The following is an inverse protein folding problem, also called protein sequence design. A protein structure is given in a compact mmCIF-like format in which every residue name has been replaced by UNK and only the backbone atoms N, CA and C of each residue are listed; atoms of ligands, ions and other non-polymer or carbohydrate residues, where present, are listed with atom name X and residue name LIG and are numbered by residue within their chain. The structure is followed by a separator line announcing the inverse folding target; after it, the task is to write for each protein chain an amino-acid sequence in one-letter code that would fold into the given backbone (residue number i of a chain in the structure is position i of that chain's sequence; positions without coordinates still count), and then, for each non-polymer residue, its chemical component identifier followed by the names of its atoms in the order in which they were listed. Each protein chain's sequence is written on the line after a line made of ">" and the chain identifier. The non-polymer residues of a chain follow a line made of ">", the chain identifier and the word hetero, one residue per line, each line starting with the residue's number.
data_IF_359955807509
#
_entry.id   IF_359955807509
#
_cell.length_a   1.000
_cell.length_b   1.000
_cell.length_c   1.000
_cell.angle_alpha   90.00
_cell.angle_beta   90.00
_cell.angle_gamma   90.00
#
_symmetry.space_group_name_H-M   'P 1'
#
loop_
_entity.id
_entity.type
_entity.pdbx_description
1 polymer ?
#
# COMPACT_ATOMS: atom_id res chain seq x y z
N UNK A 1 -30.24 14.25 24.28
CA UNK A 1 -29.95 13.99 23.09
C UNK A 1 -28.73 14.76 22.65
N UNK A 2 -29.18 15.98 22.34
CA UNK A 2 -28.35 16.86 21.70
C UNK A 2 -26.96 17.40 22.20
N UNK A 3 -26.91 17.52 23.77
CA UNK A 3 -25.74 17.52 24.01
C UNK A 3 -24.31 16.59 24.02
N UNK A 4 -24.47 14.69 23.62
CA UNK A 4 -23.65 14.52 23.02
C UNK A 4 -23.18 14.87 21.51
N UNK A 5 -24.21 14.84 20.60
CA UNK A 5 -23.80 15.72 19.28
C UNK A 5 -22.93 16.93 19.48
N UNK A 6 -23.28 17.56 21.00
CA UNK A 6 -22.06 19.44 20.49
C UNK A 6 -21.23 18.39 21.13
N UNK A 7 -20.66 17.70 22.09
CA UNK A 7 -19.83 16.85 22.44
C UNK A 7 -18.55 16.81 21.58
N UNK A 8 -18.99 16.20 20.11
CA UNK A 8 -17.77 15.23 19.06
C UNK A 8 -17.24 16.50 18.43
N UNK A 9 -17.49 17.84 18.68
CA UNK A 9 -17.21 19.04 17.96
C UNK A 9 -15.79 20.06 17.92
N UNK A 10 -15.08 19.56 18.85
CA UNK A 10 -14.29 20.73 18.94
C UNK A 10 -13.04 19.54 19.92
N UNK A 11 -12.28 18.98 19.51
CA UNK A 11 -10.89 18.75 19.81
C UNK A 11 -10.17 19.95 19.01
N UNK A 12 -9.07 20.78 18.84
CA UNK A 12 -8.64 21.64 18.31
C UNK A 12 -7.68 20.18 17.51
N UNK A 13 -7.75 19.68 16.49
CA UNK A 13 -7.28 18.83 15.49
C UNK A 13 -5.69 19.67 15.20
N UNK A 14 -5.13 18.97 16.46
CA UNK A 14 -3.37 19.92 16.88
C UNK A 14 -2.48 18.78 16.08
N UNK A 15 -2.47 19.41 14.53
CA UNK A 15 -1.74 18.99 13.59
C UNK A 15 -0.22 18.20 13.95
N UNK A 16 -0.11 17.71 13.99
CA UNK A 16 1.48 17.15 14.13
C UNK A 16 2.46 18.07 13.53
N UNK A 17 3.46 18.30 14.74
CA UNK A 17 4.72 18.57 13.84
C UNK A 17 5.14 18.35 12.34
N UNK A 18 5.92 18.54 11.24
CA UNK A 18 6.49 18.62 10.09
C UNK A 18 7.29 17.44 10.58
N UNK A 19 7.82 17.71 11.04
CA UNK A 19 9.02 16.29 11.66
C UNK A 19 8.56 15.40 11.93
N UNK A 20 7.09 14.62 13.00
CA UNK A 20 6.44 13.55 13.47
C UNK A 20 5.79 13.42 12.06
N UNK A 21 4.90 14.44 11.53
CA UNK A 21 4.71 14.01 10.42
C UNK A 21 5.26 12.73 9.10
N UNK A 22 6.36 13.14 8.92
CA UNK A 22 7.82 12.89 8.16
C UNK A 22 7.58 11.54 9.03
N UNK A 23 7.92 11.07 9.83
CA UNK A 23 8.62 9.92 10.81
C UNK A 23 7.50 8.94 10.55
N UNK A 24 5.69 9.57 10.71
CA UNK A 24 4.88 8.09 10.73
C UNK A 24 5.01 8.17 9.22
N UNK A 25 5.04 8.65 8.10
CA UNK A 25 4.87 8.85 7.00
C UNK A 25 5.92 8.01 6.34
N UNK A 26 6.97 7.81 7.01
CA UNK A 26 8.30 6.87 6.67
C UNK A 26 8.31 5.40 7.26
N UNK A 27 7.41 5.43 8.56
CA UNK A 27 6.79 4.43 9.27
C UNK A 27 5.76 3.42 8.48
N UNK A 28 4.88 4.22 7.93
CA UNK A 28 3.88 3.83 7.36
C UNK A 28 4.51 2.91 5.61
N UNK A 29 5.32 3.34 5.12
CA UNK A 29 5.88 3.56 3.84
C UNK A 29 6.36 2.15 4.03
N UNK A 30 7.32 1.82 5.12
CA UNK A 30 8.30 0.76 5.93
C UNK A 30 7.30 -0.31 6.07
N UNK A 31 6.59 0.09 6.22
CA UNK A 31 5.42 -1.25 7.04
C UNK A 31 4.28 -1.45 6.12
N UNK A 32 4.08 -0.56 4.86
CA UNK A 32 2.81 -1.20 3.92
C UNK A 32 3.00 -2.44 3.62
N UNK A 33 2.61 -3.57 3.81
CA UNK A 33 2.50 -4.73 3.81
C UNK A 33 1.11 -5.42 3.72
N UNK A 34 1.19 -6.26 3.00
CA UNK A 34 -0.37 -6.74 2.66
C UNK A 34 -1.27 -6.58 1.87
N UNK A 35 -1.36 -6.07 1.01
CA UNK A 35 -1.74 -5.55 0.27
C UNK A 35 -2.94 -4.45 0.41
N UNK A 36 -3.69 -3.68 -0.72
CA UNK A 36 -4.37 -2.87 -0.35
C UNK A 36 -5.06 -2.77 0.79
N UNK A 37 -5.99 -3.39 1.31
CA UNK A 37 -6.80 -3.66 2.40
C UNK A 37 -5.85 -3.16 3.71
N UNK A 38 -4.83 -4.08 3.99
CA UNK A 38 -3.81 -4.19 4.81
C UNK A 38 -3.58 -2.58 4.87
N UNK A 39 -2.66 -1.90 4.16
CA UNK A 39 -2.04 -0.68 4.01
C UNK A 39 -2.75 0.24 4.64
N UNK A 40 -4.37 0.61 4.07
CA UNK A 40 -5.73 0.99 4.63
C UNK A 40 -5.62 1.18 5.58
N UNK A 41 -5.78 -0.42 6.17
CA UNK A 41 -5.97 -0.55 7.58
C UNK A 41 -4.92 0.05 8.70
N UNK A 42 -3.64 -0.45 8.07
CA UNK A 42 -2.00 0.36 8.97
C UNK A 42 -2.58 1.48 9.03
N UNK A 43 -3.10 2.66 7.94
CA UNK A 43 -3.39 3.60 7.57
C UNK A 43 -4.31 4.27 9.04
N UNK A 44 -5.31 3.72 9.31
CA UNK A 44 -6.39 4.01 10.23
C UNK A 44 -5.87 3.81 11.23
N UNK A 45 -5.02 2.80 11.43
CA UNK A 45 -4.47 2.32 12.93
C UNK A 45 -3.81 3.50 13.13
N UNK A 46 -2.73 3.70 12.58
CA UNK A 46 -1.49 4.92 12.84
C UNK A 46 -2.37 6.14 13.07
N UNK A 47 -2.95 6.64 12.04
CA UNK A 47 -3.56 8.21 12.35
C UNK A 47 -4.95 8.50 13.26
N UNK A 48 -5.95 7.14 13.35
CA UNK A 48 -6.92 7.40 13.85
C UNK A 48 -7.10 7.00 14.78
N UNK A 49 -6.50 5.96 15.45
CA UNK A 49 -6.33 5.36 17.02
C UNK A 49 -5.07 5.53 17.45
N UNK A 50 -4.20 5.47 17.05
CA UNK A 50 -2.68 5.42 17.68
C UNK A 50 -2.48 7.06 17.75
N UNK A 51 -2.30 7.83 16.40
CA UNK A 51 -2.20 8.81 17.04
C UNK A 51 -3.32 10.23 17.03
N UNK A 52 -4.20 10.06 16.95
CA UNK A 52 -5.65 10.71 16.87
C UNK A 52 -5.47 12.15 15.64
N UNK A 53 -4.57 12.03 14.92
CA UNK A 53 -4.66 13.02 14.03
C UNK A 53 -5.76 13.31 12.76
N UNK A 54 -6.54 12.78 12.22
CA UNK A 54 -7.51 12.23 11.87
C UNK A 54 -8.95 11.40 12.66
N UNK A 55 -10.05 12.24 12.30
CA UNK A 55 -11.45 11.68 13.01
C UNK A 55 -12.11 10.51 12.14
N UNK A 56 -12.67 9.44 12.02
CA UNK A 56 -12.80 8.10 11.93
C UNK A 56 -14.27 8.81 10.56
N UNK A 57 -14.52 9.76 10.44
CA UNK A 57 -15.79 10.19 10.01
C UNK A 57 -14.64 10.92 8.76
N UNK A 58 -13.58 11.27 9.04
CA UNK A 58 -13.02 12.51 8.46
C UNK A 58 -11.65 11.31 7.04
N UNK A 59 -11.74 10.18 7.87
CA UNK A 59 -10.66 9.24 7.88
C UNK A 59 -11.61 8.41 6.25
N UNK A 60 -12.59 7.76 6.72
CA UNK A 60 -14.00 7.30 6.02
C UNK A 60 -14.12 8.16 4.61
N UNK A 61 -14.65 9.54 4.62
CA UNK A 61 -14.48 10.51 3.78
C UNK A 61 -13.72 10.14 2.46
N UNK A 62 -12.62 10.25 3.07
CA UNK A 62 -10.80 10.71 2.47
C UNK A 62 -10.80 9.31 1.87
N UNK A 63 -11.87 7.88 2.50
CA UNK A 63 -10.89 6.63 1.90
C UNK A 63 -12.36 6.65 0.54
N UNK A 64 -13.76 7.24 0.54
CA UNK A 64 -14.38 6.99 -0.09
C UNK A 64 -14.05 7.68 -1.29
N UNK A 65 -14.06 9.30 -1.12
CA UNK A 65 -13.21 10.08 -1.89
C UNK A 65 -12.26 9.00 -2.92
N UNK A 66 -11.27 8.61 -2.48
CA UNK A 66 -10.16 7.37 -2.93
C UNK A 66 -10.56 6.51 -3.94
N UNK A 67 -11.60 5.67 -3.71
CA UNK A 67 -12.42 4.57 -4.33
C UNK A 67 -12.93 4.96 -5.37
N UNK A 68 -13.30 6.28 -5.41
CA UNK A 68 -14.16 7.07 -6.48
C UNK A 68 -12.84 7.40 -8.00
N UNK A 69 -12.20 7.45 -7.42
CA UNK A 69 -10.57 7.89 -8.31
C UNK A 69 -9.83 6.71 -8.43
N UNK A 70 -9.84 6.32 -9.87
CA UNK A 70 -9.23 5.17 -10.57
C UNK A 70 -7.53 5.40 -10.23
N UNK A 71 -7.31 3.96 -9.48
CA UNK A 71 -5.53 4.11 -9.28
C UNK A 71 -5.17 3.20 -7.88
N UNK A 72 -3.86 3.69 -7.59
CA UNK A 72 -3.54 2.55 -6.20
C UNK A 72 -4.08 3.25 -5.07
N UNK A 73 -5.49 2.88 -4.41
CA UNK A 73 -6.34 3.01 -3.53
C UNK A 73 -5.29 3.67 -2.46
N UNK A 74 -4.31 3.07 -1.78
CA UNK A 74 -4.01 3.23 -0.64
C UNK A 74 -2.95 4.11 -0.34
N UNK A 75 -2.21 4.44 -1.44
CA UNK A 75 -1.50 5.76 -1.88
C UNK A 75 -2.14 6.92 -2.28
N UNK A 76 -3.17 7.05 -2.84
CA UNK A 76 -4.18 8.02 -3.19
C UNK A 76 -4.33 8.69 -1.52
N UNK A 77 -4.99 7.67 -0.54
CA UNK A 77 -5.11 8.10 0.42
C UNK A 77 -4.23 8.54 1.56
N UNK A 78 -2.59 7.94 1.45
CA UNK A 78 -2.01 9.05 2.11
C UNK A 78 -1.40 9.93 1.56
N UNK A 79 -1.39 10.72 0.06
CA UNK A 79 -1.24 11.69 -0.34
C UNK A 79 -2.29 12.77 -0.02
N UNK A 80 -3.77 12.12 -0.31
CA UNK A 80 -5.13 13.02 0.44
C UNK A 80 -4.94 13.21 1.34
N UNK A 81 -4.77 12.13 2.94
CA UNK A 81 -4.25 12.59 4.25
C UNK A 81 -3.45 13.29 4.39
N UNK A 82 -2.08 13.41 3.37
CA UNK A 82 -0.97 14.11 4.14
C UNK A 82 -1.52 15.71 3.40
N UNK A 83 -1.98 16.00 2.44
CA UNK A 83 -2.67 17.01 2.03
C UNK A 83 -3.49 17.89 2.65
N UNK A 84 -4.34 16.53 3.31
CA UNK A 84 -5.26 17.73 4.18
C UNK A 84 -4.66 17.88 6.03
N UNK A 85 -3.00 17.63 6.34
CA UNK A 85 -2.61 18.19 7.09
C UNK A 85 -1.32 19.41 6.90
N UNK A 86 -0.50 18.70 5.93
CA UNK A 86 0.05 20.22 5.21
C UNK A 86 -0.22 20.66 3.53
N UNK A 87 -1.14 20.38 3.39
CA UNK A 87 -1.73 20.78 1.65
C UNK A 87 -0.32 20.11 0.68
N UNK A 88 -0.15 20.77 -0.27
CA UNK A 88 1.15 20.64 -1.12
C UNK A 88 2.00 19.94 -0.67
N UNK A 89 2.64 20.32 0.20
CA UNK A 89 3.92 19.86 0.80
C UNK A 89 3.50 18.39 1.39
N UNK A 90 2.37 18.56 2.47
CA UNK A 90 2.01 17.21 3.00
C UNK A 90 1.70 16.01 1.79
N UNK A 91 1.04 16.33 1.28
CA UNK A 91 0.67 15.18 0.46
C UNK A 91 2.49 14.86 -0.53
N UNK A 92 2.88 15.90 -1.02
CA UNK A 92 4.27 15.14 -1.60
C UNK A 92 5.27 14.17 -0.34
N UNK A 93 4.98 14.72 0.49
CA UNK A 93 5.77 13.78 1.70
C UNK A 93 5.49 12.74 1.73
N UNK A 94 3.73 12.50 2.10
CA UNK A 94 2.97 11.20 2.37
C UNK A 94 3.59 10.56 1.41
N UNK A 95 3.15 11.18 0.26
CA UNK A 95 3.39 10.01 -0.99
C UNK A 95 5.16 9.38 -1.22
N UNK A 96 5.69 10.60 -1.19
CA UNK A 96 7.15 10.14 -1.78
C UNK A 96 7.77 8.88 -0.19
N UNK A 97 7.57 9.68 1.36
CA UNK A 97 7.70 8.55 2.04
C UNK A 97 6.77 7.25 1.86
N UNK A 98 6.35 6.95 1.15
CA UNK A 98 5.03 5.72 1.23
C UNK A 98 5.93 4.90 -0.60
N UNK A 99 6.26 5.70 -0.74
CA UNK A 99 7.26 4.72 -2.10
C UNK A 99 8.70 4.52 -1.58
N UNK A 100 9.60 5.83 -1.04
CA UNK A 100 10.89 5.38 -1.15
C UNK A 100 11.61 4.53 -0.68
N UNK A 101 11.25 3.59 0.66
CA UNK A 101 11.64 3.03 1.28
C UNK A 101 11.54 1.24 0.05
N UNK A 102 10.56 0.99 -0.65
CA UNK A 102 10.51 -0.15 -1.87
C UNK A 102 11.82 0.52 -3.20
N UNK A 103 11.95 1.64 -3.39
CA UNK A 103 13.12 2.37 -4.09
C UNK A 103 14.34 2.16 -3.69
N UNK A 104 14.37 2.33 -2.42
CA UNK A 104 15.93 2.34 -1.47
C UNK A 104 16.35 0.71 -1.93
N UNK A 105 15.33 -0.39 -1.39
CA UNK A 105 15.37 -1.27 -1.23
C UNK A 105 15.69 -2.36 -2.29
N UNK A 106 14.92 -1.43 -3.19
CA UNK A 106 15.38 -2.13 -4.98
C UNK A 106 16.65 -2.06 -5.22
N UNK A 107 17.17 -0.35 -5.14
CA UNK A 107 18.34 0.11 -5.45
C UNK A 107 19.45 -0.60 -4.91
N UNK A 108 19.70 -0.67 -3.34
CA UNK A 108 20.04 -1.83 -2.76
C UNK A 108 21.15 -3.12 -3.21
N UNK A 109 19.75 -3.85 -3.12
CA UNK A 109 19.89 -5.29 -4.25
C UNK A 109 20.45 -4.80 -5.40
N UNK A 110 19.79 -3.89 -5.91
CA UNK A 110 20.72 -4.26 -7.48
C UNK A 110 22.30 -3.62 -7.26
N UNK A 111 22.60 -2.87 -6.38
CA UNK A 111 24.18 -2.21 -6.64
C UNK A 111 24.77 -3.41 -5.88
N UNK A 112 23.81 -4.32 -4.94
CA UNK A 112 24.79 -6.01 -4.28
C UNK A 112 24.83 -6.81 -5.50
N UNK A 113 24.00 -6.71 -6.34
CA UNK A 113 23.91 -7.88 -7.52
C UNK A 113 24.62 -7.28 -8.96
N UNK A 114 24.83 -5.74 -9.00
CA UNK A 114 26.11 -5.57 -10.08
C UNK A 114 27.48 -5.92 -9.29
N UNK A 115 27.50 -5.66 -8.23
CA UNK A 115 28.70 -5.63 -7.61
C UNK A 115 29.29 -7.23 -7.40
N UNK A 116 28.35 -7.88 -6.61
CA UNK A 116 28.86 -9.50 -6.46
C UNK A 116 27.55 -10.82 -6.66
N UNK A 117 27.35 -10.42 -8.03
CA UNK A 117 26.39 -11.34 -8.54
C UNK A 117 26.99 -12.43 -8.88
N UNK A 118 28.55 -12.87 -9.33
CA UNK A 118 29.41 -13.65 -9.35
C UNK A 118 29.53 -14.76 -8.47
N UNK A 119 29.50 -13.94 -7.19
CA UNK A 119 30.07 -15.01 -6.13
C UNK A 119 29.06 -15.87 -5.73
N UNK A 120 29.15 -17.57 -5.51
CA UNK A 120 28.55 -18.21 -5.44
C UNK A 120 27.21 -17.68 -3.87
N UNK A 121 27.84 -17.18 -2.67
CA UNK A 121 27.20 -17.23 -2.02
C UNK A 121 26.04 -16.56 -1.93
N UNK A 122 26.50 -14.93 -2.75
CA UNK A 122 25.45 -14.47 -3.27
C UNK A 122 24.32 -14.87 -4.26
N UNK A 123 25.13 -15.56 -5.21
CA UNK A 123 23.66 -16.31 -6.38
C UNK A 123 22.95 -17.57 -5.36
N UNK A 124 23.12 -18.00 -4.67
CA UNK A 124 22.78 -19.38 -3.92
C UNK A 124 21.67 -17.94 -2.70
N UNK A 125 22.09 -16.78 -2.47
CA UNK A 125 21.00 -16.30 -1.45
C UNK A 125 19.73 -15.59 -2.60
N UNK A 126 20.30 -14.95 -3.34
CA UNK A 126 19.57 -14.70 -4.74
C UNK A 126 18.57 -15.42 -5.11
N UNK A 127 19.11 -17.36 -5.08
CA UNK A 127 17.84 -17.71 -5.45
C UNK A 127 17.11 -18.42 -4.89
N UNK A 128 17.53 -18.53 -3.26
CA UNK A 128 16.47 -18.57 -1.77
C UNK A 128 15.61 -16.86 -1.93
N UNK A 129 15.66 -16.06 -2.60
CA UNK A 129 15.04 -14.54 -2.67
C UNK A 129 13.89 -14.96 -3.32
N UNK A 130 14.21 -15.41 -4.92
CA UNK A 130 13.16 -16.02 -5.40
C UNK A 130 12.31 -16.67 -5.40
N UNK A 131 12.85 -18.13 -4.68
CA UNK A 131 12.25 -18.87 -4.28
C UNK A 131 10.91 -18.30 -3.34
N UNK A 132 11.26 -17.67 -2.44
CA UNK A 132 10.73 -16.81 -1.50
C UNK A 132 9.47 -15.43 -2.04
N UNK A 133 9.82 -15.03 -3.03
CA UNK A 133 9.49 -14.16 -4.18
C UNK A 133 8.09 -14.81 -4.89
N UNK A 134 8.08 -16.28 -5.19
CA UNK A 134 7.02 -17.01 -6.04
C UNK A 134 6.31 -17.24 -4.85
N UNK A 135 6.52 -17.72 -3.66
CA UNK A 135 5.89 -18.25 -2.76
C UNK A 135 5.02 -17.06 -2.25
N UNK A 136 5.27 -15.27 -2.26
CA UNK A 136 4.63 -14.88 -2.13
C UNK A 136 3.81 -14.20 -3.05
N UNK A 137 4.16 -14.61 -4.21
CA UNK A 137 3.24 -14.18 -5.54
C UNK A 137 2.29 -15.33 -5.68
N UNK A 138 2.52 -16.60 -5.68
CA UNK A 138 1.23 -17.86 -5.61
C UNK A 138 0.33 -17.26 -4.20
N UNK A 139 1.01 -16.94 -3.13
CA UNK A 139 0.02 -16.57 -2.16
C UNK A 139 -0.91 -15.39 -2.68
N UNK A 140 -0.56 -14.42 -2.75
CA UNK A 140 -1.10 -13.19 -3.42
C UNK A 140 -1.94 -13.60 -4.58
N UNK A 141 -1.90 -14.60 -5.50
CA UNK A 141 -3.04 -15.12 -6.59
C UNK A 141 -3.87 -15.92 -5.77
N UNK A 142 -3.70 -16.68 -5.14
CA UNK A 142 -4.49 -17.50 -4.11
C UNK A 142 -5.43 -16.66 -3.74
N UNK A 143 -4.85 -15.66 -2.61
CA UNK A 143 -5.14 -14.78 -1.93
C UNK A 143 -6.45 -13.76 -2.58
N UNK A 144 -5.77 -13.10 -3.68
CA UNK A 144 -7.28 -12.47 -4.49
C UNK A 144 -7.79 -13.55 -5.13
N UNK A 145 -7.42 -14.51 -5.98
CA UNK A 145 -8.64 -15.40 -6.67
C UNK A 145 -9.49 -15.96 -6.14
N UNK A 146 -9.26 -16.27 -4.78
CA UNK A 146 -10.78 -16.64 -3.77
C UNK A 146 -11.61 -15.90 -3.57
N UNK A 147 -11.28 -14.51 -3.41
CA UNK A 147 -11.91 -13.54 -3.14
C UNK A 147 -12.61 -12.66 -4.85
N UNK A 148 -12.28 -12.82 -5.66
CA UNK A 148 -12.84 -12.21 -6.96
C UNK A 148 -13.69 -13.74 -7.51
N UNK A 149 -12.99 -15.16 -7.46
CA UNK A 149 -13.72 -16.70 -8.28
C UNK A 149 -14.50 -17.41 -7.14
N UNK A 150 -15.85 -16.92 -7.27
CA UNK A 150 -16.98 -17.37 -6.29
C UNK A 150 -17.32 -18.45 -7.19
N UNK A 151 -17.35 -19.10 -8.09
CA UNK A 151 -17.99 -20.16 -8.61
C UNK A 151 -17.15 -20.72 -9.75
N UNK A 152 -17.29 -22.34 -9.63
CA UNK A 152 -16.46 -22.82 -10.69
C UNK A 152 -16.36 -22.46 -11.82
N UNK A 153 -17.78 -21.99 -12.50
CA UNK A 153 -17.54 -21.25 -14.01
C UNK A 153 -16.60 -20.31 -14.11
N UNK A 154 -16.63 -19.18 -13.15
CA UNK A 154 -15.53 -18.23 -13.11
C UNK A 154 -13.93 -18.62 -13.00
N UNK A 155 -13.74 -20.01 -12.19
CA UNK A 155 -12.34 -20.51 -12.54
C UNK A 155 -12.07 -21.04 -13.47
N UNK A 156 -13.50 -21.90 -14.62
CA UNK A 156 -13.04 -22.08 -15.83
C UNK A 156 -12.79 -21.49 -16.64
N UNK A 157 -13.54 -20.18 -16.68
CA UNK A 157 -12.78 -18.94 -17.53
C UNK A 157 -12.04 -18.45 -17.35
N UNK A 158 -11.27 -18.49 -16.04
CA UNK A 158 -10.26 -18.04 -15.44
C UNK A 158 -8.86 -18.79 -16.30
N UNK A 159 -9.37 -19.97 -16.21
CA UNK A 159 -8.05 -20.94 -16.67
C UNK A 159 -8.65 -20.80 -18.02
N UNK A 160 -9.33 -20.33 -18.75
CA UNK A 160 -9.51 -20.81 -20.26
C UNK A 160 -8.47 -19.53 -20.42
N UNK A 161 -8.69 -18.27 -20.02
CA UNK A 161 -8.18 -16.73 -20.57
C UNK A 161 -7.05 -17.02 -19.94
N UNK A 162 -6.19 -17.75 -18.81
CA UNK A 162 -4.85 -17.78 -18.80
C UNK A 162 -4.31 -18.66 -19.96
N UNK A 163 -4.76 -19.76 -20.47
CA UNK A 163 -3.73 -20.62 -21.61
C UNK A 163 -4.03 -19.25 -22.76
N UNK A 164 -5.09 -18.90 -23.07
CA UNK A 164 -5.19 -18.35 -23.98
C UNK A 164 -4.39 -16.72 -24.15
N UNK A 165 -4.02 -16.55 -22.98
CA UNK A 165 -3.06 -15.46 -23.29
C UNK A 165 -1.53 -15.61 -23.17
N UNK A 166 -1.32 -17.30 -23.38
CA UNK A 166 0.32 -17.59 -23.36
C UNK A 166 0.52 -17.47 -24.62
N UNK A 167 -0.15 -17.84 -25.74
CA UNK A 167 0.52 -18.09 -27.10
C UNK A 167 0.49 -16.68 -27.77
N UNK A 168 -0.08 -15.60 -26.97
CA UNK A 168 -0.49 -14.43 -27.58
C UNK A 168 0.94 -13.14 -27.55
N UNK A 169 1.11 -13.19 -28.49
CA UNK A 169 2.44 -11.95 -28.54
C UNK A 169 2.27 -10.73 -28.40
N UNK A 170 0.80 -10.25 -27.70
CA UNK A 170 0.15 -9.19 -27.40
C UNK A 170 0.83 -8.85 -26.37
N UNK A 171 1.84 -7.54 -25.48
CA UNK A 171 1.95 -7.41 -24.40
C UNK A 171 1.31 -6.62 -22.89
N UNK A 172 -0.31 -7.75 -22.77
CA UNK A 172 -1.47 -7.48 -22.33
C UNK A 172 -2.59 -6.76 -23.30
N UNK A 173 -3.82 -7.11 -23.20
CA UNK A 173 -4.86 -5.78 -23.46
C UNK A 173 -4.92 -4.07 -23.53
#
# INVERSE_FOLDING_TARGET
>A
MDDQLARQASRPDTFPTLGEAFAVWARIGLLSFGGPAGQIALMHRILVEEKKWLGEQRFLHALNFCMLLPGPEAQQLAVYIGWLMYKTLGGFIAGLMFVLPGIVAIMALSWVYALYGNVGFVEALFYGLKAAVLAIVVHAVVRIGSRALRSNAMVAVAALSFIAILPSPSPFP
#
